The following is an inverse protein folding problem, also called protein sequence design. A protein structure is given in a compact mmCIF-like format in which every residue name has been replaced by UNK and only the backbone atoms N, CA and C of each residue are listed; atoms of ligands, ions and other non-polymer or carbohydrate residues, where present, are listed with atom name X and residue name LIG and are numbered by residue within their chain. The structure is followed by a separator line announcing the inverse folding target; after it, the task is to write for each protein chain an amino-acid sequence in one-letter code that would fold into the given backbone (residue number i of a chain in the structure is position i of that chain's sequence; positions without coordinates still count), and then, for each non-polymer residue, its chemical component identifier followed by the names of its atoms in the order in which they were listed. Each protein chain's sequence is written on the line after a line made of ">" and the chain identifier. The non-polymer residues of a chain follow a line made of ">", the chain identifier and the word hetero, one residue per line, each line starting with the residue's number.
data_IF_218660299643
#
_entry.id   IF_218660299643
#
_cell.length_a   1.000
_cell.length_b   1.000
_cell.length_c   1.000
_cell.angle_alpha   90.00
_cell.angle_beta   90.00
_cell.angle_gamma   90.00
#
_symmetry.space_group_name_H-M   'P 1'
#
loop_
_entity.id
_entity.type
_entity.pdbx_description
1 polymer ?
#
# COMPACT_ATOMS: atom_id res chain seq x y z
N UNK A 1 35.03 -94.87 -2.22
CA UNK A 1 35.54 -94.95 -3.83
C UNK A 1 34.77 -93.72 -4.48
N UNK A 2 35.48 -92.65 -4.54
CA UNK A 2 35.04 -91.49 -5.38
C UNK A 2 35.83 -91.22 -6.51
N UNK A 3 35.13 -91.92 -7.98
CA UNK A 3 35.61 -92.03 -9.25
C UNK A 3 35.46 -90.27 -9.53
N UNK A 4 36.64 -89.66 -9.60
CA UNK A 4 36.45 -88.24 -10.41
C UNK A 4 36.60 -88.37 -12.36
N UNK A 5 35.21 -88.07 -12.41
CA UNK A 5 35.12 -88.18 -14.38
C UNK A 5 36.02 -87.38 -14.75
N UNK A 6 37.03 -87.40 -15.16
CA UNK A 6 37.69 -86.89 -16.12
C UNK A 6 36.95 -86.87 -17.45
N UNK A 7 37.01 -85.25 -18.14
CA UNK A 7 35.72 -84.93 -19.19
C UNK A 7 37.25 -84.69 -20.02
N UNK A 8 37.52 -86.07 -20.95
CA UNK A 8 38.49 -85.94 -21.97
C UNK A 8 37.78 -85.16 -23.35
N UNK A 9 38.36 -84.03 -23.63
CA UNK A 9 38.29 -83.44 -24.71
C UNK A 9 38.60 -84.35 -26.16
N UNK A 10 37.76 -85.54 -26.44
CA UNK A 10 37.92 -86.24 -27.58
C UNK A 10 37.54 -84.86 -29.10
N UNK A 11 39.33 -85.07 -29.80
CA UNK A 11 39.07 -84.42 -31.16
C UNK A 11 38.26 -84.98 -32.09
N UNK A 12 37.46 -86.34 -32.40
CA UNK A 12 36.50 -86.86 -32.93
C UNK A 12 35.63 -86.77 -32.34
N UNK A 13 34.86 -86.44 -32.77
CA UNK A 13 33.10 -86.73 -31.61
C UNK A 13 32.74 -87.71 -32.11
N UNK A 14 32.04 -88.54 -31.33
CA UNK A 14 31.10 -89.83 -32.01
C UNK A 14 30.30 -89.91 -32.91
N UNK A 15 30.23 -90.60 -34.23
CA UNK A 15 29.02 -90.25 -34.70
C UNK A 15 27.66 -90.37 -33.99
N UNK A 16 26.75 -89.78 -34.17
CA UNK A 16 25.68 -89.69 -33.11
C UNK A 16 24.72 -90.91 -34.38
N UNK A 17 24.20 -91.92 -33.53
CA UNK A 17 23.02 -92.66 -34.03
C UNK A 17 21.48 -91.86 -34.30
N UNK A 18 20.94 -91.41 -35.55
CA UNK A 18 19.74 -90.43 -35.10
C UNK A 18 18.63 -91.61 -34.26
N UNK A 19 18.11 -90.97 -33.51
CA UNK A 19 16.72 -92.11 -32.96
C UNK A 19 15.74 -92.51 -34.03
N UNK A 20 15.66 -93.40 -34.43
CA UNK A 20 14.26 -93.54 -34.95
C UNK A 20 13.06 -92.71 -34.84
N UNK A 21 12.54 -91.99 -36.59
CA UNK A 21 11.32 -91.42 -36.37
C UNK A 21 10.34 -92.17 -35.69
N UNK A 22 9.65 -91.18 -34.66
CA UNK A 22 8.48 -91.91 -33.96
C UNK A 22 7.37 -92.79 -35.27
N UNK A 23 7.49 -94.09 -34.90
CA UNK A 23 6.05 -94.36 -35.90
C UNK A 23 4.87 -94.11 -35.94
N UNK A 24 4.50 -93.52 -35.10
CA UNK A 24 2.75 -92.68 -35.27
C UNK A 24 2.87 -91.44 -35.32
N UNK A 25 3.81 -90.92 -36.21
CA UNK A 25 3.42 -89.07 -36.57
C UNK A 25 3.59 -89.95 -38.12
N UNK A 26 1.97 -88.98 -38.16
CA UNK A 26 1.68 -89.19 -40.05
C UNK A 26 2.15 -87.99 -40.61
N UNK A 27 2.54 -87.94 -41.86
CA UNK A 27 2.92 -86.57 -42.55
C UNK A 27 2.05 -85.53 -42.44
N UNK A 28 0.91 -85.82 -42.32
CA UNK A 28 -0.24 -84.75 -42.02
C UNK A 28 -0.21 -84.32 -41.02
N UNK A 29 -0.04 -84.64 -39.85
CA UNK A 29 0.31 -83.99 -38.68
C UNK A 29 1.75 -83.36 -38.35
N UNK A 30 2.82 -83.71 -39.14
CA UNK A 30 3.48 -82.46 -38.87
C UNK A 30 2.95 -81.22 -39.77
N UNK A 31 2.84 -81.80 -40.95
CA UNK A 31 2.35 -80.69 -41.96
C UNK A 31 1.52 -79.47 -40.91
N UNK A 32 0.42 -80.20 -40.49
CA UNK A 32 -0.29 -79.49 -39.74
C UNK A 32 0.43 -78.39 -38.61
N UNK A 33 1.23 -79.47 -37.82
CA UNK A 33 2.26 -78.82 -37.01
C UNK A 33 3.03 -77.34 -36.98
N UNK A 34 3.62 -77.61 -38.71
CA UNK A 34 4.92 -76.07 -39.27
C UNK A 34 3.49 -75.12 -39.52
N UNK A 35 2.32 -75.82 -40.16
CA UNK A 35 1.40 -74.45 -40.25
C UNK A 35 0.96 -73.77 -38.62
N UNK A 36 0.58 -74.28 -37.96
CA UNK A 36 -0.27 -73.69 -36.73
C UNK A 36 1.41 -73.18 -35.91
N UNK A 37 2.32 -73.26 -36.47
CA UNK A 37 3.57 -72.37 -35.76
C UNK A 37 3.43 -71.41 -36.46
N UNK A 38 3.54 -71.54 -38.07
CA UNK A 38 3.77 -70.46 -38.91
C UNK A 38 2.34 -69.55 -38.77
N UNK A 39 1.73 -69.46 -38.37
CA UNK A 39 0.51 -68.77 -38.12
C UNK A 39 0.61 -68.46 -36.72
N UNK A 40 1.10 -68.54 -35.56
CA UNK A 40 1.50 -68.70 -34.31
C UNK A 40 2.54 -67.08 -34.43
N UNK A 41 3.44 -67.42 -35.30
CA UNK A 41 4.57 -66.85 -35.52
C UNK A 41 4.09 -65.65 -36.27
N UNK A 42 3.75 -65.34 -37.39
CA UNK A 42 2.61 -64.15 -37.77
C UNK A 42 1.88 -63.49 -36.57
N UNK A 43 1.11 -63.74 -36.20
CA UNK A 43 0.34 -63.62 -35.35
C UNK A 43 1.04 -62.86 -34.01
N UNK A 44 2.10 -63.46 -33.61
CA UNK A 44 2.89 -62.60 -32.95
C UNK A 44 3.40 -61.35 -33.11
N UNK A 45 4.09 -61.51 -34.99
CA UNK A 45 4.59 -60.05 -35.92
C UNK A 45 3.55 -58.79 -35.49
N UNK A 46 2.24 -59.26 -35.80
CA UNK A 46 1.36 -58.87 -35.74
C UNK A 46 0.67 -57.53 -34.76
N UNK A 47 0.86 -58.50 -33.57
CA UNK A 47 0.71 -58.34 -32.19
C UNK A 47 1.79 -57.03 -31.85
N UNK A 48 3.51 -57.62 -31.92
CA UNK A 48 4.56 -56.98 -32.10
C UNK A 48 4.21 -54.94 -32.48
N UNK A 49 3.69 -55.30 -33.86
CA UNK A 49 3.31 -54.00 -34.95
C UNK A 49 2.24 -53.15 -33.99
N UNK A 50 1.37 -53.89 -33.79
CA UNK A 50 0.39 -53.17 -33.29
C UNK A 50 0.52 -52.64 -31.87
N UNK A 51 1.44 -52.90 -31.26
CA UNK A 51 1.31 -52.72 -29.94
C UNK A 51 2.73 -51.61 -30.36
N UNK A 52 3.56 -51.47 -31.12
CA UNK A 52 4.35 -50.11 -31.82
C UNK A 52 3.66 -49.28 -31.84
N UNK A 53 2.53 -49.80 -33.17
CA UNK A 53 1.61 -48.26 -33.14
C UNK A 53 0.65 -48.18 -31.84
N UNK A 54 0.38 -48.52 -31.11
CA UNK A 54 -0.44 -48.09 -29.84
C UNK A 54 0.70 -47.35 -29.22
N UNK A 55 2.00 -47.84 -28.67
CA UNK A 55 3.03 -46.54 -28.08
C UNK A 55 3.20 -45.46 -28.66
N UNK A 56 3.60 -45.43 -30.17
CA UNK A 56 3.58 -44.31 -30.74
C UNK A 56 2.53 -43.14 -31.02
N UNK A 57 0.81 -43.65 -30.85
CA UNK A 57 -0.12 -43.20 -30.57
C UNK A 57 0.19 -42.50 -28.89
N UNK A 58 -0.11 -43.19 -27.99
CA UNK A 58 0.28 -42.91 -26.68
C UNK A 58 1.56 -41.46 -26.71
N UNK A 59 2.30 -41.76 -26.98
CA UNK A 59 3.45 -40.44 -27.01
C UNK A 59 2.70 -39.28 -27.89
N UNK A 60 1.86 -39.34 -29.33
CA UNK A 60 1.65 -38.39 -29.23
C UNK A 60 0.42 -37.86 -28.45
N UNK A 61 -0.78 -38.55 -27.83
CA UNK A 61 -1.49 -37.96 -27.16
C UNK A 61 -0.78 -37.40 -25.84
N UNK A 62 0.05 -38.20 -25.52
CA UNK A 62 0.95 -37.10 -23.83
C UNK A 62 1.74 -35.77 -24.95
N UNK A 63 1.96 -35.91 -25.76
CA UNK A 63 2.70 -34.71 -26.52
C UNK A 63 1.60 -33.45 -26.80
N UNK A 64 0.60 -34.02 -27.15
CA UNK A 64 -0.84 -33.31 -27.17
C UNK A 64 -1.27 -32.33 -25.94
N UNK A 65 -1.38 -33.39 -24.24
CA UNK A 65 -1.51 -32.90 -23.54
C UNK A 65 -0.22 -32.04 -23.17
N UNK A 66 0.89 -32.52 -23.00
CA UNK A 66 1.48 -31.38 -22.45
C UNK A 66 1.82 -29.87 -23.15
N UNK A 67 1.42 -29.71 -24.62
CA UNK A 67 1.02 -28.70 -25.38
C UNK A 67 -0.18 -28.00 -25.10
N UNK A 68 -1.16 -28.55 -24.57
CA UNK A 68 -2.34 -28.46 -24.01
C UNK A 68 -2.31 -27.82 -22.94
N UNK A 69 -1.02 -28.40 -21.97
CA UNK A 69 -1.26 -27.41 -21.02
C UNK A 69 -0.30 -26.34 -21.04
N UNK A 70 0.68 -26.58 -21.59
CA UNK A 70 1.67 -25.20 -21.54
C UNK A 70 0.53 -24.11 -22.15
N UNK A 71 -0.09 -24.30 -23.38
CA UNK A 71 -1.05 -23.61 -23.52
C UNK A 71 -2.33 -22.81 -22.50
N UNK A 72 -2.54 -23.51 -21.68
CA UNK A 72 -2.90 -22.98 -20.97
C UNK A 72 -2.57 -21.80 -19.52
N UNK A 73 -1.34 -22.65 -19.23
CA UNK A 73 -0.51 -21.74 -18.08
C UNK A 73 -0.50 -20.77 -18.71
N UNK A 74 0.37 -20.03 -20.57
CA UNK A 74 0.72 -18.82 -21.00
C UNK A 74 -1.05 -18.23 -21.01
N UNK A 75 -2.07 -18.74 -21.35
CA UNK A 75 -3.07 -17.93 -21.68
C UNK A 75 -3.46 -17.55 -20.08
N UNK A 76 -3.31 -18.28 -18.88
CA UNK A 76 -3.07 -17.93 -17.21
C UNK A 76 -2.39 -16.54 -16.65
N UNK A 77 -1.37 -16.81 -17.52
CA UNK A 77 -0.16 -16.04 -17.26
C UNK A 77 -0.56 -14.51 -17.90
N UNK A 78 -0.77 -14.58 -19.21
CA UNK A 78 -1.42 -13.29 -20.11
C UNK A 78 -2.52 -12.36 -19.11
N UNK A 79 -3.59 -13.52 -18.70
CA UNK A 79 -4.95 -13.05 -17.96
C UNK A 79 -4.15 -12.10 -16.55
N UNK A 80 -3.37 -12.72 -16.14
CA UNK A 80 -3.29 -12.28 -14.49
C UNK A 80 -1.90 -10.80 -15.50
N UNK A 81 -1.72 -10.90 -15.99
CA UNK A 81 -0.60 -9.69 -16.20
C UNK A 81 -1.49 -8.63 -16.58
N UNK A 82 -2.72 -8.48 -17.29
CA UNK A 82 -3.84 -8.19 -17.67
C UNK A 82 -4.41 -7.33 -16.57
N UNK A 83 -5.08 -8.25 -15.53
CA UNK A 83 -5.15 -8.03 -14.58
C UNK A 83 -4.73 -7.26 -13.32
N UNK A 84 -3.70 -7.26 -13.73
CA UNK A 84 -2.64 -6.85 -12.85
C UNK A 84 -2.38 -5.33 -13.20
N UNK A 85 -2.36 -5.26 -14.09
CA UNK A 85 -2.25 -3.78 -14.74
C UNK A 85 -3.41 -3.33 -14.91
N UNK A 86 -4.21 -3.51 -15.05
CA UNK A 86 -5.62 -2.80 -14.57
C UNK A 86 -5.49 -2.42 -13.39
N UNK A 87 -5.52 -3.36 -12.18
CA UNK A 87 -5.29 -3.15 -10.82
C UNK A 87 -4.64 -1.96 -10.50
N UNK A 88 -2.96 -1.96 -11.34
CA UNK A 88 -2.32 -1.01 -10.93
C UNK A 88 -2.80 0.26 -11.40
N UNK A 89 -3.82 0.31 -12.49
CA UNK A 89 -4.21 1.81 -12.96
C UNK A 89 -4.96 2.29 -12.06
N UNK A 90 -6.46 1.20 -11.77
CA UNK A 90 -7.04 1.50 -11.18
C UNK A 90 -6.75 2.00 -9.73
N UNK A 91 -5.33 1.80 -9.01
CA UNK A 91 -4.70 2.21 -8.17
C UNK A 91 -4.52 3.91 -8.24
N UNK A 92 -3.68 3.94 -8.97
CA UNK A 92 -3.14 4.90 -9.58
C UNK A 92 -4.14 6.03 -9.67
N UNK A 93 -5.15 5.93 -10.37
CA UNK A 93 -6.67 6.90 -10.09
C UNK A 93 -7.38 7.14 -9.13
N UNK A 94 -7.26 5.81 -8.16
CA UNK A 94 -7.46 6.00 -6.76
C UNK A 94 -6.56 7.21 -5.91
N UNK A 95 -5.21 7.05 -5.85
CA UNK A 95 -4.01 7.69 -5.43
C UNK A 95 -4.10 9.02 -6.01
N UNK A 96 -4.65 9.23 -7.10
CA UNK A 96 -4.49 10.78 -7.55
C UNK A 96 -5.83 11.59 -7.38
N UNK A 97 -7.11 10.85 -7.03
CA UNK A 97 -8.65 10.99 -7.00
C UNK A 97 -8.43 11.61 -5.26
N UNK A 98 -7.31 10.74 -4.87
CA UNK A 98 -7.35 11.00 -3.36
C UNK A 98 -6.64 12.42 -2.85
N UNK A 99 -5.32 12.76 -3.58
CA UNK A 99 -4.57 13.55 -3.71
C UNK A 99 -5.58 14.90 -3.96
N UNK A 100 -6.12 15.02 -5.40
CA UNK A 100 -6.88 16.14 -5.56
C UNK A 100 -8.17 16.22 -4.47
N UNK A 101 -8.46 15.07 -3.79
CA UNK A 101 -9.64 15.84 -2.70
C UNK A 101 -8.84 16.62 -1.38
N UNK A 102 -7.62 15.58 -1.24
CA UNK A 102 -7.05 16.12 -0.02
C UNK A 102 -6.43 17.41 -0.42
N UNK A 103 -5.86 18.06 -1.66
CA UNK A 103 -5.69 19.34 -1.70
C UNK A 103 -6.96 20.37 -1.87
N UNK A 104 -8.14 20.24 -2.33
CA UNK A 104 -9.45 20.69 -2.24
C UNK A 104 -9.73 20.99 -0.96
N UNK A 105 -9.47 19.96 -0.04
CA UNK A 105 -10.25 19.90 1.91
C UNK A 105 -9.16 21.15 2.22
N UNK A 106 -7.88 21.23 1.74
CA UNK A 106 -6.75 21.81 2.26
C UNK A 106 -6.55 23.21 1.77
N UNK A 107 -7.70 23.96 0.72
CA UNK A 107 -7.52 24.78 0.35
C UNK A 107 -8.69 25.15 1.01
N UNK A 108 -10.00 25.12 1.16
CA UNK A 108 -11.13 24.82 1.60
C UNK A 108 -10.51 25.50 3.18
N UNK A 109 -10.00 24.74 3.85
CA UNK A 109 -9.76 24.96 5.43
C UNK A 109 -8.70 26.20 5.40
N UNK A 110 -7.64 26.05 4.58
CA UNK A 110 -7.39 28.05 4.44
C UNK A 110 -8.01 29.09 4.22
N UNK A 111 -9.19 29.00 3.12
CA UNK A 111 -9.93 29.87 3.07
C UNK A 111 -11.00 29.89 3.97
N UNK A 112 -11.46 29.10 5.14
CA UNK A 112 -12.11 29.13 5.97
C UNK A 112 -11.61 30.04 6.75
N UNK A 113 -9.82 30.02 7.23
CA UNK A 113 -9.35 30.08 8.55
C UNK A 113 -9.05 31.82 7.76
N UNK A 114 -8.81 32.28 7.01
CA UNK A 114 -8.79 33.40 5.99
C UNK A 114 -9.92 34.59 6.28
N UNK A 115 -10.90 33.70 6.36
CA UNK A 115 -12.35 34.44 6.28
C UNK A 115 -12.72 34.14 8.11
N UNK A 116 -12.60 33.40 8.69
CA UNK A 116 -12.40 33.57 10.51
C UNK A 116 -11.00 34.65 11.09
N UNK A 117 -10.35 34.98 10.41
CA UNK A 117 -9.45 35.99 10.84
C UNK A 117 -9.99 37.21 10.55
N UNK A 118 -10.45 37.63 8.98
CA UNK A 118 -11.03 38.90 8.95
C UNK A 118 -12.22 39.03 9.71
N UNK A 119 -13.08 38.06 9.68
CA UNK A 119 -14.53 38.19 10.87
C UNK A 119 -13.65 38.67 12.09
N UNK A 120 -12.29 38.18 12.87
CA UNK A 120 -12.11 38.51 14.04
C UNK A 120 -11.54 40.04 14.21
N UNK A 121 -11.05 40.41 13.02
CA UNK A 121 -10.46 42.37 12.78
C UNK A 121 -11.67 43.23 12.39
N UNK A 122 -12.43 42.33 12.20
CA UNK A 122 -13.61 43.33 11.79
C UNK A 122 -14.38 43.74 13.19
N UNK A 123 -14.82 42.72 13.82
CA UNK A 123 -15.11 42.93 14.93
C UNK A 123 -14.08 43.39 15.77
N UNK A 124 -13.11 43.37 16.19
CA UNK A 124 -11.41 44.27 16.76
C UNK A 124 -12.31 45.46 16.81
N UNK A 125 -12.30 45.95 15.24
CA UNK A 125 -12.24 46.90 14.64
C UNK A 125 -13.91 47.86 15.23
N UNK A 126 -15.03 46.59 14.79
CA UNK A 126 -15.98 47.72 15.77
C UNK A 126 -15.82 48.08 17.06
N UNK A 127 -15.19 47.14 17.77
CA UNK A 127 -15.49 47.28 19.20
C UNK A 127 -14.59 48.27 19.48
N UNK A 128 -13.66 48.57 18.81
CA UNK A 128 -12.80 49.58 19.03
C UNK A 128 -13.23 51.17 18.94
N UNK A 129 -13.88 51.28 17.72
CA UNK A 129 -15.37 52.29 17.14
C UNK A 129 -15.86 52.72 18.19
N UNK A 130 -16.66 51.58 18.66
CA UNK A 130 -17.78 51.63 19.46
C UNK A 130 -17.00 52.24 21.29
N UNK A 131 -16.36 51.69 21.10
CA UNK A 131 -15.71 52.13 22.83
C UNK A 131 -15.08 54.15 22.14
N UNK A 132 -14.55 54.70 21.14
CA UNK A 132 -13.92 55.83 20.84
C UNK A 132 -15.45 56.62 20.98
N UNK A 133 -16.75 56.30 20.49
CA UNK A 133 -17.62 56.68 20.85
C UNK A 133 -18.32 57.10 22.13
N UNK A 134 -18.23 56.03 22.55
CA UNK A 134 -18.78 56.13 24.17
C UNK A 134 -17.65 56.90 25.21
N UNK A 135 -16.68 57.18 25.07
CA UNK A 135 -15.47 57.97 25.47
C UNK A 135 -15.62 59.35 24.69
N UNK A 136 -15.94 59.46 23.42
CA UNK A 136 -16.60 61.38 23.40
C UNK A 136 -17.85 61.57 23.90
N UNK A 137 -18.96 60.36 24.33
CA UNK A 137 -20.29 60.90 25.21
C UNK A 137 -19.60 61.21 26.65
N UNK A 138 -18.95 60.47 27.16
CA UNK A 138 -18.65 60.35 28.36
C UNK A 138 -17.17 61.92 28.72
N UNK A 139 -16.83 62.20 27.11
CA UNK A 139 -15.84 63.34 27.71
C UNK A 139 -17.18 64.76 27.34
N UNK A 140 -18.11 64.75 26.37
CA UNK A 140 -18.96 65.59 26.58
C UNK A 140 -20.04 65.62 28.08
N UNK A 141 -20.54 64.62 28.51
CA UNK A 141 -21.15 64.50 29.56
C UNK A 141 -19.79 65.26 30.57
N UNK A 142 -18.76 64.73 30.70
CA UNK A 142 -17.80 65.79 31.79
C UNK A 142 -17.86 67.18 31.52
N UNK A 143 -18.02 67.88 30.15
CA UNK A 143 -17.57 69.23 29.87
C UNK A 143 -19.15 69.48 30.52
N UNK A 144 -19.81 68.40 30.15
CA UNK A 144 -21.35 69.64 30.41
C UNK A 144 -21.58 69.18 31.92
N UNK A 145 -21.07 68.61 32.54
CA UNK A 145 -20.90 68.73 34.03
C UNK A 145 -20.31 69.51 34.92
N UNK A 146 -19.04 69.78 33.81
CA UNK A 146 -17.80 71.00 34.34
C UNK A 146 -18.65 72.29 34.33
N UNK A 147 -19.19 72.42 33.03
CA UNK A 147 -19.86 73.90 32.99
C UNK A 147 -20.96 73.84 34.28
N UNK A 148 -22.22 72.99 34.49
CA UNK A 148 -22.76 73.03 35.30
C UNK A 148 -22.38 73.48 36.56
N UNK A 149 -21.24 72.65 37.11
CA UNK A 149 -20.17 72.97 38.32
C UNK A 149 -20.10 74.21 38.42
N UNK A 150 -19.52 74.90 37.46
CA UNK A 150 -19.03 76.35 36.97
C UNK A 150 -20.18 77.03 37.57
N UNK A 151 -21.44 76.87 37.20
CA UNK A 151 -22.47 77.76 37.31
C UNK A 151 -23.19 77.78 38.72
N UNK A 152 -22.85 76.74 39.28
CA UNK A 152 -23.37 76.46 40.86
C UNK A 152 -22.39 76.78 41.30
N UNK A 153 -20.87 77.15 40.96
CA UNK A 153 -19.88 77.68 41.95
C UNK A 153 -19.74 79.20 41.56
N UNK A 154 -20.81 80.02 40.78
CA UNK A 154 -21.03 81.27 40.41
C UNK A 154 -22.48 81.08 41.25
N UNK A 155 -23.21 80.72 41.46
CA UNK A 155 -24.04 80.67 42.40
C UNK A 155 -23.79 80.79 43.93
N UNK A 156 -22.33 79.76 44.52
CA UNK A 156 -22.22 79.65 45.24
C UNK A 156 -21.71 81.13 45.27
N UNK A 157 -20.51 81.60 45.16
CA UNK A 157 -19.47 83.23 45.35
C UNK A 157 -21.05 84.40 45.56
N UNK A 158 -21.85 84.09 45.64
CA UNK A 158 -22.52 84.69 46.83
C UNK A 158 -22.93 84.75 48.46
N UNK A 159 -22.28 83.77 48.63
CA UNK A 159 -22.01 83.25 49.91
C UNK A 159 -20.62 82.45 50.60
N UNK A 160 -20.25 83.26 51.74
CA UNK A 160 -18.65 82.77 52.04
C UNK A 160 -17.29 83.48 51.67
N UNK A 161 -17.00 84.68 51.76
CA UNK A 161 -16.34 85.07 52.71
C UNK A 161 -15.61 84.23 53.67
N UNK A 162 -14.18 84.04 53.85
CA UNK A 162 -13.36 83.05 54.70
C UNK A 162 -13.08 81.52 54.39
N UNK A 163 -11.57 81.75 54.37
CA UNK A 163 -10.80 81.29 55.09
C UNK A 163 -9.59 80.73 55.02
N UNK A 164 -8.21 81.34 55.60
CA UNK A 164 -7.00 80.99 54.87
C UNK A 164 -6.36 79.59 55.13
N UNK A 165 -5.25 79.07 54.61
CA UNK A 165 -4.40 78.61 54.97
C UNK A 165 -3.67 77.37 54.82
N UNK A 166 -2.25 77.57 53.92
CA UNK A 166 -1.31 76.48 54.34
C UNK A 166 -0.98 75.22 53.24
N UNK A 167 0.10 76.00 52.57
CA UNK A 167 1.73 75.77 52.03
C UNK A 167 1.95 74.18 52.14
N UNK A 168 2.75 74.15 51.52
CA UNK A 168 3.76 72.84 51.23
C UNK A 168 3.19 71.59 50.45
N UNK A 169 4.07 70.97 49.65
CA UNK A 169 5.43 70.98 48.97
C UNK A 169 5.51 70.05 48.29
N UNK A 170 7.35 69.90 47.67
CA UNK A 170 8.08 69.17 46.93
C UNK A 170 7.72 67.81 46.63
N UNK A 171 8.27 66.88 45.48
CA UNK A 171 9.87 67.70 44.17
C UNK A 171 9.80 65.85 44.31
N UNK A 172 10.60 65.84 42.88
CA UNK A 172 11.14 64.81 42.56
C UNK A 172 10.39 63.93 41.70
N UNK A 173 11.02 63.73 40.26
CA UNK A 173 12.16 63.34 39.54
C UNK A 173 12.20 61.75 39.49
N UNK A 174 12.64 61.13 38.61
CA UNK A 174 12.86 60.04 38.01
C UNK A 174 11.66 59.43 36.93
N UNK A 175 11.46 59.10 35.38
CA UNK A 175 12.48 58.34 35.17
C UNK A 175 11.91 56.85 35.18
N UNK A 176 11.34 56.46 34.24
CA UNK A 176 11.32 54.46 34.41
C UNK A 176 11.30 54.28 32.70
N UNK A 177 12.53 53.57 32.17
CA UNK A 177 12.56 53.14 31.00
C UNK A 177 11.61 51.56 30.35
N UNK A 178 11.95 51.88 29.03
CA UNK A 178 11.80 50.74 27.89
C UNK A 178 12.16 49.46 28.93
N UNK A 179 10.77 48.41 28.91
CA UNK A 179 11.57 46.83 29.00
C UNK A 179 10.56 46.61 27.85
N UNK A 180 11.05 46.33 27.25
CA UNK A 180 11.05 45.20 25.99
C UNK A 180 11.06 43.33 27.15
N UNK A 181 10.27 42.77 26.81
CA UNK A 181 9.80 41.28 26.89
C UNK A 181 10.97 40.36 27.45
N UNK A 182 10.79 39.25 28.02
CA UNK A 182 11.26 38.19 27.16
C UNK A 182 10.54 36.78 26.72
N UNK A 183 9.82 36.87 25.83
CA UNK A 183 9.45 35.50 24.97
C UNK A 183 10.27 34.57 24.78
N UNK A 184 11.48 34.06 25.51
CA UNK A 184 12.76 33.64 24.92
C UNK A 184 12.57 32.24 25.74
N UNK A 185 11.11 31.57 26.17
CA UNK A 185 11.25 30.42 26.74
C UNK A 185 10.69 29.51 26.24
N UNK A 186 9.44 29.95 25.17
CA UNK A 186 8.74 28.97 24.30
C UNK A 186 9.29 28.51 23.08
N UNK A 187 10.32 28.77 22.64
CA UNK A 187 11.21 28.40 21.35
C UNK A 187 11.85 27.30 21.50
N UNK A 188 13.00 27.18 22.95
CA UNK A 188 13.72 26.15 23.17
C UNK A 188 13.29 24.41 23.00
N UNK A 189 11.42 24.47 23.46
CA UNK A 189 10.77 23.10 23.72
C UNK A 189 10.54 22.91 22.11
N UNK A 190 10.40 23.67 21.18
CA UNK A 190 10.11 23.04 19.86
C UNK A 190 11.10 22.63 18.98
N UNK A 191 12.62 22.90 19.04
CA UNK A 191 13.75 22.54 17.94
C UNK A 191 14.45 21.07 19.11
N UNK A 192 13.75 20.67 20.21
CA UNK A 192 14.65 19.45 20.87
C UNK A 192 13.61 18.24 19.98
N UNK A 193 12.02 18.38 19.49
CA UNK A 193 11.05 17.37 19.08
C UNK A 193 11.72 17.21 17.69
N UNK A 194 12.24 18.22 17.08
CA UNK A 194 12.90 17.25 15.47
C UNK A 194 13.97 17.02 15.61
N UNK A 195 14.93 16.14 16.86
CA UNK A 195 16.13 15.98 16.19
C UNK A 195 15.87 14.68 16.69
N UNK A 196 14.62 14.02 17.74
CA UNK A 196 14.71 12.75 17.63
C UNK A 196 13.93 11.75 16.65
N UNK A 197 13.48 12.12 15.57
CA UNK A 197 12.51 11.97 14.75
C UNK A 197 13.34 11.60 13.21
N UNK A 198 14.78 11.81 13.17
CA UNK A 198 15.68 10.94 11.94
C UNK A 198 16.30 9.94 12.52
#
# INVERSE_FOLDING_TARGET
>A
MSSTIEYRVSVTPEPYEPAPTPEDIRPEDLEAFYDERDAAEKAREDAAEAHEAWKAQKQKEEKRRALELERQEKKLGQERKVAEAKARKEREEQEAAEKKQQEEAEAKAKAAAAAAEQWRLEEEARALEERRAAEKLEGEAKAKALVEASKAAEAEKEKEDGNEGSKVGSGSDGDDEREKAPKEKVLRKLVKQRKDRK
#
